data_IF_024249971561
#
_entry.id   IF_024249971561
#
_cell.length_a   1.000
_cell.length_b   1.000
_cell.length_c   1.000
_cell.angle_alpha   90.00
_cell.angle_beta   90.00
_cell.angle_gamma   90.00
#
_symmetry.space_group_name_H-M   'P 1'
#
loop_
_entity.id
_entity.type
_entity.pdbx_description
1 polymer ?
#
# COMPACT_ATOMS: atom_id res chain seq x y z
N UNK A 1 -7.29 -26.59 -17.49
CA UNK A 1 -6.25 -26.17 -16.48
C UNK A 1 -6.15 -24.53 -16.32
N UNK A 2 -6.09 -24.35 -14.93
CA UNK A 2 -6.30 -22.44 -14.74
C UNK A 2 -4.70 -22.28 -14.91
N UNK A 3 -4.08 -21.89 -16.04
CA UNK A 3 -3.02 -20.85 -16.17
C UNK A 3 -2.55 -19.71 -14.87
N UNK A 4 -1.77 -19.72 -14.32
CA UNK A 4 -1.29 -18.87 -13.83
C UNK A 4 -2.09 -17.28 -14.56
N UNK A 5 -2.56 -16.77 -13.14
CA UNK A 5 -3.80 -15.22 -13.36
C UNK A 5 -2.63 -13.94 -13.01
N UNK A 6 -2.46 -13.25 -13.93
CA UNK A 6 -1.71 -12.14 -13.56
C UNK A 6 -2.48 -11.40 -13.43
N UNK A 7 -2.04 -10.40 -11.54
CA UNK A 7 -2.96 -9.46 -11.11
C UNK A 7 -2.38 -7.88 -11.21
N UNK A 8 -2.71 -7.10 -11.41
CA UNK A 8 -2.02 -5.57 -11.01
C UNK A 8 -2.62 -5.59 -9.43
N UNK A 9 -1.47 -4.86 -8.55
CA UNK A 9 -1.88 -4.12 -7.34
C UNK A 9 -1.46 -2.64 -7.32
N UNK A 10 -2.21 -2.08 -7.10
CA UNK A 10 -1.75 -0.26 -7.64
C UNK A 10 -2.12 0.10 -5.89
N UNK A 11 -1.35 0.65 -5.55
CA UNK A 11 -0.79 1.47 -4.39
C UNK A 11 -0.58 3.25 -4.35
N UNK A 12 -0.99 3.44 -3.53
CA UNK A 12 -0.65 4.99 -3.44
C UNK A 12 0.49 5.02 -1.76
N UNK A 13 1.21 5.95 -1.68
CA UNK A 13 2.58 6.08 -0.17
C UNK A 13 2.30 7.67 0.10
N UNK A 14 1.61 8.13 1.24
CA UNK A 14 2.44 9.43 1.64
C UNK A 14 3.58 9.08 2.09
N UNK A 15 4.52 10.05 1.24
CA UNK A 15 5.93 9.47 2.02
C UNK A 15 6.11 10.73 3.44
N UNK A 16 5.69 11.09 3.99
CA UNK A 16 5.70 12.06 4.97
C UNK A 16 5.89 10.80 6.05
N UNK A 17 4.41 10.25 6.51
CA UNK A 17 3.88 9.21 7.62
C UNK A 17 4.25 8.30 7.14
N UNK A 18 4.52 7.30 5.50
CA UNK A 18 4.51 6.42 5.29
C UNK A 18 3.31 5.13 5.15
N UNK A 19 2.32 6.13 5.33
CA UNK A 19 1.27 5.51 5.08
C UNK A 19 0.84 5.31 3.92
N UNK A 20 0.65 3.22 3.64
CA UNK A 20 0.20 2.88 2.53
C UNK A 20 -1.48 2.99 1.76
N UNK A 21 -1.72 3.23 1.02
CA UNK A 21 -3.41 2.66 0.32
C UNK A 21 -3.40 1.88 -0.48
N UNK A 22 -4.16 0.66 -0.76
CA UNK A 22 -3.89 -0.54 -1.55
C UNK A 22 -5.26 0.46 -2.83
N UNK A 23 -4.75 1.64 -3.78
CA UNK A 23 -5.79 2.39 -4.42
C UNK A 23 -6.63 1.21 -5.23
N UNK A 24 -6.66 -0.09 -5.67
CA UNK A 24 -6.87 -1.13 -6.49
C UNK A 24 -6.30 -2.28 -6.75
N UNK A 25 -7.16 -3.74 -7.26
CA UNK A 25 -6.20 -4.41 -7.52
C UNK A 25 -7.29 -5.17 -8.82
N UNK A 26 -6.65 -5.56 -10.02
CA UNK A 26 -7.41 -5.78 -11.03
C UNK A 26 -6.82 -7.12 -11.72
N UNK A 27 -7.09 -7.78 -12.92
CA UNK A 27 -6.82 -8.54 -13.74
C UNK A 27 -6.26 -7.81 -15.54
N UNK A 28 -7.28 -7.26 -15.20
CA UNK A 28 -7.32 -5.70 -16.41
C UNK A 28 -7.39 -4.69 -15.71
N UNK A 29 -6.24 -4.28 -16.16
CA UNK A 29 -5.99 -2.59 -15.78
C UNK A 29 -6.02 -1.61 -17.54
N UNK A 30 -7.17 -1.14 -17.18
CA UNK A 30 -7.60 -0.09 -17.87
C UNK A 30 -7.75 1.31 -17.66
N UNK A 31 -8.06 1.98 -19.20
CA UNK A 31 -8.47 3.54 -18.71
C UNK A 31 -9.54 3.79 -17.71
N UNK A 32 -10.29 2.83 -18.08
CA UNK A 32 -11.50 3.17 -17.21
C UNK A 32 -11.58 2.56 -15.35
N UNK A 33 -10.87 1.40 -15.46
CA UNK A 33 -10.31 1.23 -14.04
C UNK A 33 -9.77 2.50 -13.42
N UNK A 34 -8.24 3.12 -14.35
CA UNK A 34 -7.46 3.69 -13.59
C UNK A 34 -8.53 5.05 -13.42
N UNK A 35 -9.49 5.09 -14.29
CA UNK A 35 -10.24 6.77 -13.91
C UNK A 35 -11.07 6.90 -12.74
N UNK A 36 -11.49 5.28 -12.61
CA UNK A 36 -12.53 5.06 -11.11
C UNK A 36 -11.45 4.99 -9.85
N UNK A 37 -10.08 4.60 -9.95
CA UNK A 37 -9.19 4.55 -9.20
C UNK A 37 -8.68 5.68 -8.75
N UNK A 38 -8.68 6.98 -9.99
CA UNK A 38 -8.66 8.62 -9.73
C UNK A 38 -9.42 8.79 -8.80
N UNK A 39 -10.98 8.66 -9.35
CA UNK A 39 -12.07 9.40 -8.48
C UNK A 39 -12.04 8.77 -6.85
N UNK A 40 -11.77 7.52 -6.86
CA UNK A 40 -11.85 7.26 -5.49
C UNK A 40 -10.77 7.62 -4.70
N UNK A 41 -9.35 7.78 -4.93
CA UNK A 41 -8.37 8.25 -4.42
C UNK A 41 -8.48 10.21 -4.15
N UNK A 42 -9.57 10.68 -5.13
CA UNK A 42 -9.24 12.35 -4.57
C UNK A 42 -11.12 12.07 -4.30
N UNK A 43 -11.73 11.46 -3.40
CA UNK A 43 -13.48 11.38 -3.05
C UNK A 43 -13.26 12.68 -1.57
N UNK A 44 -14.03 13.58 -1.84
CA UNK A 44 -13.85 14.70 -1.07
C UNK A 44 -14.20 14.28 0.10
N UNK A 45 -14.70 12.97 0.70
CA UNK A 45 -15.07 12.59 1.91
C UNK A 45 -14.03 11.58 2.63
N UNK A 46 -13.84 10.51 2.24
CA UNK A 46 -12.54 10.15 2.37
C UNK A 46 -11.40 9.49 1.35
N UNK A 47 -11.20 10.32 0.22
CA UNK A 47 -10.13 10.12 -0.30
C UNK A 47 -8.86 10.26 0.05
N UNK A 48 -7.72 9.58 -0.13
CA UNK A 48 -6.47 9.36 0.36
C UNK A 48 -5.33 10.12 -0.26
N UNK A 49 -6.13 10.84 -1.13
CA UNK A 49 -5.20 12.21 -1.95
C UNK A 49 -5.67 13.77 -1.20
N UNK A 50 -6.93 13.70 -0.27
CA UNK A 50 -6.90 14.52 0.84
C UNK A 50 -6.21 15.44 1.34
N UNK A 51 -5.89 16.69 0.66
CA UNK A 51 -4.84 17.67 0.98
C UNK A 51 -3.30 17.61 0.64
N UNK A 52 -3.55 16.15 -0.60
CA UNK A 52 -1.80 15.92 -1.22
C UNK A 52 -2.03 17.10 -2.50
N UNK A 53 -1.21 17.26 -2.36
CA UNK A 53 -0.70 18.53 -3.50
C UNK A 53 -0.11 18.14 -4.27
N UNK A 54 0.73 17.12 -4.23
CA UNK A 54 1.35 16.39 -5.61
C UNK A 54 1.41 14.91 -5.21
N UNK A 55 1.52 14.56 -6.50
CA UNK A 55 1.46 12.72 -6.57
C UNK A 55 2.52 12.38 -7.62
N UNK A 56 3.41 12.04 -6.59
CA UNK A 56 4.64 11.07 -7.87
C UNK A 56 4.05 10.11 -8.21
N UNK A 57 4.55 9.86 -9.92
CA UNK A 57 3.98 8.47 -10.74
C UNK A 57 5.18 8.40 -11.24
N UNK A 58 5.58 7.07 -12.02
CA UNK A 58 6.46 5.95 -12.53
C UNK A 58 6.06 6.35 -14.15
N UNK A 59 6.54 5.96 -14.57
CA UNK A 59 6.93 5.95 -16.45
C UNK A 59 5.16 4.94 -16.62
N UNK A 60 4.46 3.94 -15.33
CA UNK A 60 4.01 3.46 -16.42
C UNK A 60 2.80 3.92 -17.29
N UNK A 61 2.33 3.27 -18.67
CA UNK A 61 1.58 3.54 -19.40
C UNK A 61 0.02 3.80 -18.82
N UNK A 62 0.14 3.02 -17.78
CA UNK A 62 -1.32 3.29 -16.57
C UNK A 62 -1.90 4.58 -16.58
N UNK A 63 -0.46 5.23 -16.52
CA UNK A 63 -1.43 6.82 -15.94
C UNK A 63 -1.56 7.62 -17.14
N UNK A 64 -2.89 7.16 -17.93
CA UNK A 64 -2.99 7.79 -19.19
C UNK A 64 -3.39 9.30 -18.76
N UNK A 65 -3.28 10.43 -19.63
CA UNK A 65 -3.89 10.94 -19.80
C UNK A 65 -5.17 12.25 -19.05
N UNK A 66 -6.15 11.18 -19.42
CA UNK A 66 -6.96 10.91 -18.44
C UNK A 66 -7.51 11.04 -16.93
N UNK A 67 -6.11 10.16 -16.46
CA UNK A 67 -5.82 9.83 -15.49
C UNK A 67 -5.34 10.97 -14.64
N UNK A 68 -4.29 12.38 -15.04
CA UNK A 68 -3.96 13.03 -14.78
C UNK A 68 -4.54 14.50 -14.67
N UNK A 69 -5.41 14.52 -15.52
CA UNK A 69 -5.90 15.53 -15.63
C UNK A 69 -7.07 15.40 -14.90
N UNK A 70 -7.54 14.29 -14.59
CA UNK A 70 -8.39 14.13 -13.18
C UNK A 70 -7.96 14.87 -11.83
N UNK A 71 -7.07 14.04 -11.36
CA UNK A 71 -6.14 14.61 -10.41
C UNK A 71 -5.67 15.88 -10.63
N UNK A 72 -5.32 16.70 -11.69
CA UNK A 72 -5.23 18.07 -11.79
C UNK A 72 -6.40 18.98 -11.31
N UNK A 73 -7.79 18.51 -11.61
CA UNK A 73 -8.87 19.03 -11.75
C UNK A 73 -9.45 18.94 -10.13
N UNK A 74 -9.07 18.19 -9.18
CA UNK A 74 -8.90 17.88 -7.66
C UNK A 74 -7.84 18.58 -6.61
N UNK A 75 -7.13 19.57 -7.79
CA UNK A 75 -5.70 20.12 -7.41
C UNK A 75 -4.54 19.54 -6.87
N UNK A 76 -4.32 18.04 -7.35
CA UNK A 76 -3.34 17.28 -6.73
C UNK A 76 -2.39 17.48 -8.19
N UNK A 77 -1.23 17.31 -8.88
CA UNK A 77 -0.44 17.92 -9.36
C UNK A 77 0.52 16.44 -9.65
N UNK A 78 0.34 15.81 -10.51
CA UNK A 78 1.29 14.38 -10.74
C UNK A 78 2.02 14.84 -11.41
N UNK A 79 3.42 14.73 -10.56
CA UNK A 79 4.94 14.44 -10.83
C UNK A 79 5.06 13.53 -11.71
N UNK A 80 5.83 13.14 -12.91
CA UNK A 80 6.41 12.08 -13.71
C UNK A 80 7.51 12.28 -13.64
N UNK A 81 8.47 10.95 -12.69
CA UNK A 81 9.50 10.78 -12.47
C UNK A 81 10.18 10.77 -13.98
N UNK A 82 11.56 11.48 -13.94
CA UNK A 82 12.31 11.33 -14.50
C UNK A 82 12.65 9.59 -15.06
N UNK A 83 13.38 9.72 -16.47
CA UNK A 83 13.73 8.34 -16.63
C UNK A 83 15.47 8.30 -15.52
N UNK A 84 15.55 6.87 -15.26
CA UNK A 84 16.48 6.32 -14.74
C UNK A 84 16.54 7.19 -13.47
N UNK A 85 15.58 7.58 -12.98
CA UNK A 85 15.79 7.71 -11.63
C UNK A 85 15.31 7.27 -10.22
N UNK A 86 16.09 6.08 -10.24
CA UNK A 86 15.62 4.99 -9.07
C UNK A 86 15.22 5.72 -7.35
N UNK A 87 15.78 6.32 -7.19
CA UNK A 87 16.11 7.18 -5.42
C UNK A 87 14.84 7.95 -5.85
N UNK A 88 14.05 8.82 -6.88
CA UNK A 88 12.93 9.59 -6.58
C UNK A 88 11.64 8.59 -6.12
N UNK A 89 11.70 7.10 -6.33
CA UNK A 89 11.18 6.42 -5.74
C UNK A 89 11.52 5.06 -4.81
N UNK A 90 12.53 5.27 -3.95
CA UNK A 90 13.14 4.79 -3.30
C UNK A 90 12.08 3.84 -2.27
N UNK A 91 10.68 4.84 -1.61
CA UNK A 91 10.00 4.47 -0.85
C UNK A 91 9.15 3.27 -1.38
N UNK A 92 8.92 3.66 -2.11
CA UNK A 92 7.41 3.04 -3.02
C UNK A 92 7.93 1.36 -3.75
N UNK A 93 9.63 1.41 -4.29
CA UNK A 93 9.91 0.36 -4.61
C UNK A 93 10.71 -0.62 -3.14
N UNK A 94 11.07 -0.16 -2.15
CA UNK A 94 11.07 -0.73 -0.41
C UNK A 94 9.51 -0.69 -0.24
N UNK A 95 8.83 -0.51 0.00
CA UNK A 95 7.54 -1.39 0.64
C UNK A 95 7.12 -2.50 -0.77
N UNK A 96 7.18 -2.27 -2.24
CA UNK A 96 6.67 -3.15 -2.98
C UNK A 96 8.19 -4.76 -2.76
N UNK A 97 9.08 -4.15 -2.44
CA UNK A 97 10.45 -5.16 -2.01
C UNK A 97 9.42 -6.20 -0.85
N UNK A 98 9.05 -5.01 0.62
CA UNK A 98 8.63 -6.03 1.44
C UNK A 98 6.93 -6.68 1.11
N UNK A 99 6.40 -6.09 0.31
CA UNK A 99 5.02 -6.98 0.57
C UNK A 99 5.53 -8.28 -0.73
N UNK A 100 6.07 -8.59 -1.33
CA UNK A 100 6.72 -9.27 -2.25
C UNK A 100 7.12 -10.40 -1.59
N UNK A 101 8.58 -10.16 -0.71
CA UNK A 101 8.86 -11.03 0.43
C UNK A 101 8.71 -11.48 1.48
N UNK A 102 7.85 -10.54 2.46
CA UNK A 102 7.59 -10.80 3.44
C UNK A 102 5.86 -11.66 3.50
N UNK A 103 5.15 -11.24 2.39
CA UNK A 103 3.83 -11.94 2.02
C UNK A 103 3.64 -12.53 1.24
N UNK A 104 3.69 -12.10 -0.15
CA UNK A 104 3.42 -13.22 -1.39
C UNK A 104 4.12 -13.82 -1.58
N UNK A 105 5.48 -13.93 -1.30
CA UNK A 105 6.76 -15.21 -1.35
C UNK A 105 5.96 -16.63 -0.50
N UNK A 106 5.55 -15.87 0.37
CA UNK A 106 5.48 -17.15 1.40
C UNK A 106 3.89 -17.79 1.35
N UNK A 107 3.32 -17.58 0.24
CA UNK A 107 1.87 -18.28 -0.08
C UNK A 107 1.69 -18.20 -1.60
N UNK A 108 0.30 -18.82 -1.84
CA UNK A 108 -0.21 -18.61 -3.40
C UNK A 108 -1.43 -18.23 -2.91
N UNK A 109 -1.77 -17.24 -3.63
CA UNK A 109 -2.94 -16.72 -3.92
C UNK A 109 -4.21 -17.64 -4.53
N UNK A 110 -5.19 -17.91 -4.20
CA UNK A 110 -6.06 -18.55 -4.92
C UNK A 110 -7.35 -17.77 -5.27
N UNK A 111 -7.09 -17.04 -6.42
CA UNK A 111 -7.88 -15.89 -6.65
C UNK A 111 -7.60 -14.62 -5.93
N UNK A 112 -8.65 -13.74 -6.96
CA UNK A 112 -8.63 -12.13 -6.27
C UNK A 112 -8.72 -12.06 -4.99
N UNK A 113 -10.09 -12.32 -4.78
CA UNK A 113 -10.48 -12.37 -3.15
C UNK A 113 -9.43 -12.90 -2.00
N UNK A 114 -8.68 -13.88 -2.32
CA UNK A 114 -7.45 -14.14 -1.73
C UNK A 114 -6.48 -13.60 -1.31
N UNK A 115 -5.95 -12.75 -2.50
CA UNK A 115 -4.78 -11.72 -2.66
C UNK A 115 -5.38 -10.33 -1.69
N UNK A 116 -6.54 -9.65 -2.04
CA UNK A 116 -6.85 -8.97 -1.50
C UNK A 116 -6.54 -8.88 0.24
N UNK A 117 -6.88 -9.92 0.57
CA UNK A 117 -7.21 -10.77 2.07
C UNK A 117 -5.85 -10.45 2.08
N UNK A 118 -5.02 -10.71 1.40
CA UNK A 118 -3.73 -11.00 1.71
C UNK A 118 -2.81 -9.57 1.70
N UNK A 119 -2.92 -8.65 0.84
CA UNK A 119 -2.17 -7.40 0.67
C UNK A 119 -2.90 -6.43 1.65
N UNK A 120 -4.13 -6.72 2.19
CA UNK A 120 -5.18 -6.11 3.17
C UNK A 120 -4.25 -6.27 4.69
N UNK A 121 -4.05 -7.93 4.88
CA UNK A 121 -3.66 -7.98 6.46
C UNK A 121 -2.07 -7.77 6.51
N UNK A 122 -1.43 -7.38 5.07
CA UNK A 122 -0.12 -7.27 4.90
C UNK A 122 0.22 -5.34 5.25
N UNK A 123 -0.80 -4.70 4.97
CA UNK A 123 -0.76 -3.25 4.44
C UNK A 123 -1.29 -2.91 6.34
N UNK A 124 -2.16 -3.31 6.80
CA UNK A 124 -2.51 -3.48 8.45
C UNK A 124 -1.06 -3.66 9.72
N UNK A 125 -0.22 -5.03 8.99
CA UNK A 125 0.78 -5.36 9.59
C UNK A 125 1.72 -4.27 9.43
N UNK A 126 1.77 -3.89 8.15
CA UNK A 126 3.09 -3.11 7.81
C UNK A 126 2.50 -1.27 8.68
N UNK A 127 1.35 -1.11 8.61
CA UNK A 127 1.10 0.16 9.58
C UNK A 127 1.09 0.05 11.18
N UNK A 128 0.35 -0.90 11.99
CA UNK A 128 0.28 -1.26 13.24
C UNK A 128 1.41 -2.11 13.99
N UNK A 129 2.28 -2.69 13.38
CA UNK A 129 3.23 -4.02 14.27
C UNK A 129 4.28 -3.96 13.51
N UNK A 130 4.76 -3.16 12.38
CA UNK A 130 5.90 -3.11 11.85
C UNK A 130 6.99 -2.05 11.84
N UNK A 131 8.06 -2.34 13.02
CA UNK A 131 8.70 -0.88 12.71
C UNK A 131 9.32 -0.31 11.77
N UNK A 132 9.55 1.03 11.79
CA UNK A 132 10.40 1.51 10.66
C UNK A 132 11.49 2.47 10.68
N UNK A 133 12.66 1.91 10.09
CA UNK A 133 13.80 2.33 10.81
C UNK A 133 13.99 4.17 10.66
N UNK A 134 13.08 4.40 9.08
CA UNK A 134 12.87 5.85 8.92
C UNK A 134 11.77 6.38 9.34
N UNK A 135 11.45 6.28 10.47
CA UNK A 135 10.79 6.67 12.15
C UNK A 135 10.73 6.67 12.95
N UNK A 136 12.26 6.28 12.97
CA UNK A 136 13.07 6.11 14.27
C UNK A 136 12.60 4.72 14.97
N UNK A 137 12.24 4.05 14.24
CA UNK A 137 11.86 2.18 14.95
C UNK A 137 10.60 2.23 15.07
N UNK A 138 9.61 3.65 15.09
CA UNK A 138 8.28 3.29 15.48
C UNK A 138 7.21 2.67 13.93
N UNK A 139 5.90 2.24 14.88
CA UNK A 139 5.19 2.15 13.90
C UNK A 139 4.39 3.70 13.19
N UNK A 140 3.72 3.30 12.07
CA UNK A 140 3.12 4.15 11.39
C UNK A 140 1.95 4.85 12.01
N UNK A 141 1.13 3.57 12.64
CA UNK A 141 -0.40 3.92 13.26
C UNK A 141 -0.67 2.45 14.21
N UNK A 142 0.55 2.76 15.33
CA UNK A 142 0.41 1.65 16.43
C UNK A 142 -1.00 1.93 16.99
N UNK A 143 -1.48 0.43 17.03
CA UNK A 143 -2.64 -0.13 17.92
C UNK A 143 -2.33 0.36 19.48
N UNK A 144 -3.38 1.39 19.90
CA UNK A 144 -3.27 1.78 21.34
C UNK A 144 -3.24 0.87 22.43
N UNK A 145 -3.58 -0.32 22.04
CA UNK A 145 -3.74 -1.69 22.89
C UNK A 145 -2.72 -2.66 23.03
N UNK A 146 -1.50 -2.16 22.19
CA UNK A 146 0.16 -2.84 22.61
C UNK A 146 0.79 -2.59 23.15
N UNK A 147 0.92 -1.27 23.87
CA UNK A 147 1.31 -0.86 25.09
C UNK A 147 1.32 -1.54 26.46
N UNK A 148 1.83 -2.63 26.74
CA UNK A 148 1.11 -3.23 28.07
C UNK A 148 2.73 -3.71 29.07
N UNK A 149 2.68 -3.87 30.23
CA UNK A 149 3.85 -4.53 31.06
C UNK A 149 3.42 -5.78 31.59
N UNK A 150 2.27 -6.42 31.01
CA UNK A 150 2.06 -8.43 31.10
C UNK A 150 2.72 -9.01 30.36
N UNK A 151 2.39 -10.09 30.24
CA UNK A 151 3.04 -11.29 29.79
C UNK A 151 3.56 -10.86 27.74
N UNK A 152 4.22 -11.51 27.27
CA UNK A 152 4.48 -11.51 26.34
C UNK A 152 3.41 -12.48 25.28
N UNK A 153 2.69 -11.81 24.48
CA UNK A 153 2.08 -12.28 23.22
C UNK A 153 1.98 -12.28 21.90
N UNK A 154 2.20 -13.47 21.28
CA UNK A 154 2.12 -13.08 19.84
C UNK A 154 0.77 -12.64 19.19
N UNK A 155 0.60 -11.76 18.12
CA UNK A 155 -0.24 -11.68 16.59
C UNK A 155 0.01 -12.18 15.54
N UNK A 156 -0.73 -13.15 14.98
CA UNK A 156 -0.26 -13.76 13.83
C UNK A 156 -1.55 -13.33 13.01
N UNK A 157 -0.77 -13.00 11.30
CA UNK A 157 -1.81 -13.21 9.96
C UNK A 157 -1.55 -13.86 9.30
N UNK A 158 -2.33 -13.83 8.62
CA UNK A 158 -1.82 -14.97 6.89
C UNK A 158 -1.98 -16.39 7.62
N UNK A 159 -2.32 -16.91 8.47
CA UNK A 159 -1.71 -18.28 9.10
C UNK A 159 -0.34 -18.29 9.76
N UNK A 160 0.43 -17.50 10.36
CA UNK A 160 1.52 -17.43 10.80
C UNK A 160 2.47 -16.57 10.22
N UNK A 161 1.97 -16.30 8.70
CA UNK A 161 3.49 -15.80 8.16
C UNK A 161 3.90 -14.39 8.36
N UNK A 162 2.56 -13.51 9.15
CA UNK A 162 3.17 -12.26 9.48
C UNK A 162 2.99 -12.70 11.64
N UNK A 163 3.96 -12.33 12.03
CA UNK A 163 4.09 -12.49 13.59
C UNK A 163 4.29 -10.64 13.92
N UNK A 164 3.75 -10.63 15.46
CA UNK A 164 3.89 -9.71 15.52
C UNK A 164 4.20 -9.82 17.40
N UNK A 165 5.04 -9.67 18.37
CA UNK A 165 5.29 -9.75 19.87
C UNK A 165 5.34 -8.73 20.18
N UNK A 166 4.14 -8.59 21.22
CA UNK A 166 4.06 -7.29 22.10
C UNK A 166 3.20 -8.05 23.45
N UNK A 167 3.76 -6.65 24.36
CA UNK A 167 3.47 -7.42 25.61
C UNK A 167 1.55 -6.99 25.99
N UNK A 168 1.19 -7.52 26.44
CA UNK A 168 -0.32 -7.78 27.03
C UNK A 168 -0.22 -6.39 28.26
N UNK A 169 -1.82 -5.91 28.47
CA UNK A 169 -2.34 -5.03 29.74
C UNK A 169 -1.90 -5.92 30.83
N UNK A 170 -1.57 -4.94 31.39
CA UNK A 170 -1.13 -5.70 32.95
C UNK A 170 -2.60 -6.25 33.70
#
# INVERSE_FOLDING_TARGET
MTGLVRYVVLFVMKLKTRTVEIAGITRQPDANWMTQVARNLIDAQDGFLRGVHYLILDRDPLYTVAFRDRLRDSGVTPLRLPARSPNLNAFAERFVGSVKSECLAQMVPLGEGHLRAAVRAFVDHYHEERPHQGLGNKCIAPATALIGSGPVRCRERLGGVLKFYYRAAA
#
